data_IF_147243905434
#
_entry.id   IF_147243905434
#
_cell.length_a   1.000
_cell.length_b   1.000
_cell.length_c   1.000
_cell.angle_alpha   90.00
_cell.angle_beta   90.00
_cell.angle_gamma   90.00
#
_symmetry.space_group_name_H-M   'P 1'
#
loop_
_entity.id
_entity.type
_entity.pdbx_description
1 polymer ?
#
# COMPACT_ATOMS: atom_id res chain seq x y z
N UNK A 1 40.45 5.96 -18.02
CA UNK A 1 38.77 6.01 -17.88
C UNK A 1 38.32 7.38 -18.69
N UNK A 2 37.71 7.92 -19.48
CA UNK A 2 37.06 8.77 -19.94
C UNK A 2 35.98 9.18 -20.31
N UNK A 3 35.51 10.02 -20.49
CA UNK A 3 33.82 10.52 -20.52
C UNK A 3 34.21 11.11 -22.29
N UNK A 4 34.05 10.30 -23.28
CA UNK A 4 34.08 10.44 -24.82
C UNK A 4 32.48 11.58 -25.01
N UNK A 5 31.34 11.25 -24.82
CA UNK A 5 30.55 12.53 -24.58
C UNK A 5 29.52 12.41 -23.77
N UNK A 6 28.99 13.82 -23.14
CA UNK A 6 27.58 13.71 -22.65
C UNK A 6 26.53 14.57 -23.31
N UNK A 7 25.08 13.82 -23.52
CA UNK A 7 24.25 14.55 -24.47
C UNK A 7 22.86 14.17 -23.67
N UNK A 8 22.49 15.62 -23.21
CA UNK A 8 20.96 15.67 -22.03
C UNK A 8 19.98 15.10 -23.28
N UNK A 9 19.48 14.46 -22.75
CA UNK A 9 18.07 13.87 -23.50
C UNK A 9 16.80 14.64 -23.42
N UNK A 10 15.69 13.90 -23.78
CA UNK A 10 14.03 14.50 -23.48
C UNK A 10 13.97 13.59 -21.88
N UNK A 11 12.50 14.09 -21.21
CA UNK A 11 12.61 13.73 -19.85
C UNK A 11 13.62 13.32 -18.80
N UNK A 12 14.74 14.17 -18.54
CA UNK A 12 15.60 14.35 -17.56
C UNK A 12 16.49 12.83 -18.13
N UNK A 13 16.81 12.58 -19.40
CA UNK A 13 17.68 11.48 -19.53
C UNK A 13 18.95 12.37 -19.89
N UNK A 14 20.30 11.02 -19.47
CA UNK A 14 21.43 11.39 -19.96
C UNK A 14 22.11 10.53 -20.32
N UNK A 15 22.57 10.53 -21.47
CA UNK A 15 23.52 9.60 -22.43
C UNK A 15 25.08 10.30 -22.39
N UNK A 16 25.99 9.26 -21.95
CA UNK A 16 27.24 8.89 -21.45
C UNK A 16 27.86 8.34 -22.39
N UNK A 17 28.79 8.47 -23.44
CA UNK A 17 29.81 7.67 -24.15
C UNK A 17 30.81 7.44 -23.14
N UNK A 18 31.50 6.39 -22.42
CA UNK A 18 32.94 6.21 -21.75
C UNK A 18 33.80 5.50 -22.79
N UNK A 19 35.00 5.53 -22.56
CA UNK A 19 35.88 4.76 -22.58
C UNK A 19 36.74 4.29 -21.62
N UNK A 20 36.93 3.37 -21.76
CA UNK A 20 38.11 2.36 -20.89
C UNK A 20 39.56 2.29 -21.23
N UNK A 21 40.37 2.67 -20.74
CA UNK A 21 41.32 2.53 -21.41
C UNK A 21 42.18 1.37 -21.53
N UNK A 22 43.27 0.66 -22.80
CA UNK A 22 43.58 -0.52 -22.78
C UNK A 22 44.65 -1.31 -20.71
N UNK A 23 44.89 -0.12 -20.52
CA UNK A 23 45.69 0.01 -18.76
C UNK A 23 44.70 -0.85 -18.09
N UNK A 24 43.50 -0.24 -18.00
CA UNK A 24 42.48 -0.28 -17.21
C UNK A 24 41.45 -1.82 -17.52
N UNK A 25 41.56 -1.97 -18.49
CA UNK A 25 40.48 -2.85 -18.86
C UNK A 25 41.65 -4.50 -19.33
N UNK A 26 43.02 -4.37 -19.28
CA UNK A 26 43.92 -5.49 -19.12
C UNK A 26 43.80 -5.91 -17.70
N UNK A 27 44.04 -4.89 -16.89
CA UNK A 27 43.45 -5.20 -15.06
C UNK A 27 42.19 -6.09 -15.18
N UNK A 28 41.39 -5.35 -15.48
CA UNK A 28 39.88 -6.21 -15.55
C UNK A 28 40.22 -8.19 -16.65
N UNK A 29 41.07 -7.63 -17.73
CA UNK A 29 41.22 -9.21 -18.16
C UNK A 29 41.90 -10.02 -17.73
N UNK A 30 42.65 -9.39 -16.65
CA UNK A 30 43.79 -10.62 -15.68
C UNK A 30 42.74 -11.07 -14.73
N UNK A 31 42.22 -10.09 -14.12
CA UNK A 31 40.84 -10.49 -13.40
C UNK A 31 39.90 -11.61 -13.81
N UNK A 32 39.05 -11.35 -14.64
CA UNK A 32 38.25 -12.19 -15.32
C UNK A 32 39.07 -13.76 -15.87
N UNK A 33 40.15 -13.67 -16.16
CA UNK A 33 41.28 -14.95 -15.94
C UNK A 33 41.49 -15.32 -14.78
N UNK A 34 41.97 -14.87 -13.62
CA UNK A 34 41.65 -15.55 -12.45
C UNK A 34 40.38 -16.20 -12.26
N UNK A 35 39.45 -15.03 -12.42
CA UNK A 35 37.55 -15.82 -12.01
C UNK A 35 37.49 -17.09 -12.91
N UNK A 36 37.86 -17.26 -14.03
CA UNK A 36 37.19 -18.50 -15.16
C UNK A 36 38.49 -19.05 -15.13
N UNK A 37 39.52 -19.17 -14.48
CA UNK A 37 40.91 -20.01 -14.59
C UNK A 37 40.68 -21.47 -14.53
N UNK A 38 39.14 -21.53 -13.44
CA UNK A 38 38.85 -22.81 -12.80
C UNK A 38 37.73 -23.52 -13.65
N UNK A 39 37.49 -22.97 -14.53
CA UNK A 39 36.37 -24.01 -14.98
C UNK A 39 36.76 -24.19 -16.42
N UNK A 40 37.65 -23.65 -17.13
CA UNK A 40 38.22 -23.96 -18.46
C UNK A 40 39.59 -24.86 -18.37
N UNK A 41 38.73 -26.30 -19.03
CA UNK A 41 39.84 -27.08 -19.37
C UNK A 41 40.72 -27.31 -20.60
N UNK A 42 42.04 -27.22 -20.71
CA UNK A 42 43.02 -27.33 -21.63
C UNK A 42 43.70 -28.35 -21.43
N UNK A 43 43.80 -29.07 -22.54
CA UNK A 43 44.77 -30.54 -22.60
C UNK A 43 45.53 -30.22 -22.08
N UNK A 44 46.54 -31.23 -21.26
CA UNK A 44 48.18 -31.17 -21.21
C UNK A 44 48.15 -30.35 -19.51
N UNK A 45 46.92 -29.58 -19.08
CA UNK A 45 46.92 -28.84 -17.57
C UNK A 45 45.99 -29.26 -16.89
N UNK A 46 46.68 -29.52 -15.29
CA UNK A 46 45.46 -29.45 -14.38
C UNK A 46 44.51 -28.27 -14.71
N UNK A 47 43.03 -28.74 -14.14
CA UNK A 47 42.11 -27.33 -14.09
C UNK A 47 42.82 -26.08 -13.23
N UNK A 48 42.71 -25.02 -13.69
CA UNK A 48 43.00 -23.99 -13.38
C UNK A 48 44.30 -23.75 -12.88
N UNK A 49 45.31 -24.29 -13.74
CA UNK A 49 46.64 -24.13 -14.08
C UNK A 49 46.89 -23.78 -15.21
N UNK A 50 46.66 -23.55 -16.18
CA UNK A 50 47.13 -23.29 -17.03
C UNK A 50 47.15 -21.84 -17.58
N UNK A 51 48.18 -21.33 -17.89
CA UNK A 51 48.39 -20.11 -18.15
C UNK A 51 47.58 -18.97 -19.34
N UNK A 52 47.01 -17.80 -19.36
CA UNK A 52 46.40 -16.64 -19.35
C UNK A 52 46.57 -17.16 -20.86
N UNK A 53 47.72 -16.65 -21.70
CA UNK A 53 48.47 -16.73 -22.87
C UNK A 53 48.11 -18.11 -23.70
N UNK A 54 48.20 -19.84 -23.22
CA UNK A 54 47.76 -20.86 -23.84
C UNK A 54 46.27 -21.10 -23.53
N UNK A 55 45.54 -20.47 -22.88
CA UNK A 55 43.52 -19.94 -22.92
C UNK A 55 43.51 -19.75 -24.04
N UNK A 56 44.35 -18.26 -24.25
CA UNK A 56 44.00 -16.67 -25.49
C UNK A 56 44.32 -17.63 -26.79
N UNK A 57 45.43 -18.61 -26.77
CA UNK A 57 45.99 -19.35 -28.20
C UNK A 57 44.79 -20.31 -28.71
N UNK A 58 44.13 -20.93 -27.65
CA UNK A 58 43.19 -21.85 -28.22
C UNK A 58 41.96 -21.67 -28.61
N UNK A 59 41.41 -20.48 -27.42
CA UNK A 59 39.65 -20.17 -27.81
C UNK A 59 39.97 -18.49 -28.23
N UNK A 60 41.00 -17.98 -28.22
CA UNK A 60 41.19 -16.57 -29.10
C UNK A 60 41.27 -16.12 -28.08
N UNK A 61 41.46 -14.20 -28.09
CA UNK A 61 42.29 -13.25 -27.06
C UNK A 61 40.87 -12.74 -26.25
N UNK A 62 39.49 -12.49 -27.36
CA UNK A 62 38.78 -12.14 -26.64
C UNK A 62 38.07 -12.85 -25.64
N UNK A 63 38.51 -14.80 -25.42
CA UNK A 63 37.83 -15.34 -24.22
C UNK A 63 37.41 -14.72 -22.95
N UNK A 64 37.98 -13.39 -22.69
CA UNK A 64 38.19 -13.02 -21.28
C UNK A 64 37.15 -11.91 -21.29
N UNK A 65 36.95 -11.23 -22.68
CA UNK A 65 36.74 -9.88 -22.91
C UNK A 65 35.32 -9.60 -22.10
N UNK A 66 33.92 -10.48 -22.05
CA UNK A 66 32.85 -10.69 -21.98
C UNK A 66 32.73 -10.46 -20.71
N UNK A 67 33.35 -11.35 -19.56
CA UNK A 67 33.72 -11.10 -17.90
C UNK A 67 34.73 -10.00 -17.97
N UNK A 68 35.83 -9.62 -18.36
CA UNK A 68 36.37 -8.27 -18.22
C UNK A 68 35.62 -6.87 -17.93
N UNK A 69 34.82 -7.02 -19.54
CA UNK A 69 33.97 -5.44 -19.42
C UNK A 69 32.73 -5.92 -18.26
N UNK A 70 32.28 -6.67 -17.62
CA UNK A 70 31.16 -6.95 -16.35
C UNK A 70 31.79 -6.49 -15.04
N UNK A 71 33.97 -6.94 -15.32
CA UNK A 71 34.02 -6.17 -14.33
C UNK A 71 34.58 -4.75 -13.99
N UNK A 72 34.81 -4.26 -15.06
CA UNK A 72 35.44 -3.04 -15.61
C UNK A 72 34.77 -2.11 -15.31
N UNK A 73 33.13 -2.46 -16.19
CA UNK A 73 31.64 -1.45 -16.17
C UNK A 73 31.27 -0.52 -15.12
N UNK A 74 30.86 -1.03 -14.32
CA UNK A 74 30.83 -0.51 -12.91
C UNK A 74 31.80 0.32 -12.55
N UNK A 75 32.61 0.35 -12.20
CA UNK A 75 33.68 1.21 -11.65
C UNK A 75 33.89 2.13 -12.76
N UNK A 76 33.74 1.85 -13.91
CA UNK A 76 33.72 3.26 -14.72
C UNK A 76 32.76 3.95 -15.16
N UNK A 77 31.53 2.91 -15.25
CA UNK A 77 30.25 3.74 -14.81
C UNK A 77 30.33 5.11 -13.91
N UNK A 78 30.22 4.76 -12.46
CA UNK A 78 30.58 5.13 -11.37
C UNK A 78 31.57 6.54 -11.31
N UNK A 79 32.56 6.39 -12.29
CA UNK A 79 33.19 7.14 -12.32
C UNK A 79 32.89 8.40 -13.45
N UNK A 80 32.62 7.80 -14.21
CA UNK A 80 31.49 8.83 -15.35
C UNK A 80 30.52 9.91 -14.75
N UNK A 81 29.71 9.14 -14.06
CA UNK A 81 28.88 10.13 -13.00
C UNK A 81 29.69 11.02 -12.17
N UNK A 82 30.24 10.35 -11.08
CA UNK A 82 30.92 11.05 -10.45
C UNK A 82 31.53 12.37 -11.08
N UNK A 83 32.26 12.20 -12.15
CA UNK A 83 33.33 13.49 -13.40
C UNK A 83 32.23 14.36 -13.74
N UNK A 84 31.04 13.68 -14.14
CA UNK A 84 29.85 14.80 -14.58
C UNK A 84 28.69 15.80 -13.63
N UNK A 85 29.29 15.04 -12.09
CA UNK A 85 28.31 15.76 -10.78
C UNK A 85 27.05 15.33 -11.07
N UNK A 86 26.42 14.18 -11.66
CA UNK A 86 25.41 13.96 -12.22
C UNK A 86 24.45 12.85 -10.68
N UNK A 87 23.58 13.13 -10.45
CA UNK A 87 22.44 12.65 -9.29
C UNK A 87 21.70 12.06 -10.54
N UNK A 88 21.76 10.84 -10.24
CA UNK A 88 21.06 9.23 -11.10
C UNK A 88 20.47 8.82 -10.43
N UNK A 89 19.21 8.14 -11.33
CA UNK A 89 17.83 7.42 -10.98
C UNK A 89 17.97 6.37 -11.53
N UNK A 90 17.57 5.21 -10.53
CA UNK A 90 17.40 4.05 -11.33
C UNK A 90 18.79 3.45 -12.05
N UNK A 91 18.22 2.48 -12.49
CA UNK A 91 19.84 1.42 -13.27
C UNK A 91 20.21 2.23 -14.83
N UNK A 92 21.16 2.47 -14.86
CA UNK A 92 21.85 2.99 -16.68
C UNK A 92 21.52 1.58 -17.38
N UNK A 93 20.67 1.82 -18.59
CA UNK A 93 20.76 1.00 -19.77
C UNK A 93 22.39 0.85 -20.59
N UNK A 94 22.73 -0.04 -20.55
CA UNK A 94 24.43 0.23 -21.26
C UNK A 94 24.12 -0.76 -22.22
N UNK A 95 24.95 0.30 -23.13
CA UNK A 95 25.06 -0.67 -24.60
C UNK A 95 26.55 -0.40 -24.81
N UNK A 96 26.81 -1.73 -25.33
CA UNK A 96 28.41 -1.99 -25.63
C UNK A 96 28.88 -1.63 -26.87
N UNK A 97 29.75 -0.58 -27.13
CA UNK A 97 30.35 -0.31 -29.21
C UNK A 97 31.39 -0.61 -29.22
N UNK A 98 32.35 -0.80 -28.80
CA UNK A 98 33.43 -1.36 -28.93
C UNK A 98 34.36 -1.71 -28.05
N UNK A 99 34.55 -3.57 -28.33
CA UNK A 99 35.72 -4.02 -27.18
C UNK A 99 36.56 -4.62 -27.67
N UNK A 100 37.84 -4.31 -27.74
CA UNK A 100 39.11 -4.66 -28.58
C UNK A 100 40.54 -5.24 -27.26
N UNK A 101 41.31 -4.65 -27.87
CA UNK A 101 43.14 -5.22 -27.34
C UNK A 101 43.03 -3.61 -26.60
N UNK A 102 42.71 -2.55 -27.25
CA UNK A 102 42.63 -1.40 -26.48
C UNK A 102 41.96 -0.43 -25.96
N UNK A 103 40.84 -1.13 -25.13
CA UNK A 103 39.83 -1.42 -24.04
C UNK A 103 38.42 -1.51 -25.01
N UNK A 104 37.50 -0.75 -24.34
CA UNK A 104 36.28 -0.81 -24.75
C UNK A 104 35.91 0.43 -24.28
N UNK A 105 34.56 0.75 -25.23
CA UNK A 105 34.03 1.58 -25.13
C UNK A 105 32.24 1.30 -25.05
N UNK A 106 31.61 2.22 -24.22
CA UNK A 106 29.94 1.25 -24.17
C UNK A 106 29.34 3.31 -23.64
N UNK A 107 28.09 3.38 -24.13
CA UNK A 107 26.86 4.25 -23.61
C UNK A 107 26.07 3.44 -23.17
N UNK A 108 26.17 4.66 -21.74
CA UNK A 108 25.06 4.40 -20.30
C UNK A 108 23.86 5.36 -20.73
N UNK A 109 22.80 5.21 -20.84
CA UNK A 109 21.81 5.88 -21.00
C UNK A 109 20.86 6.15 -19.53
N UNK A 110 20.92 7.04 -18.63
CA UNK A 110 20.54 6.86 -17.21
C UNK A 110 19.81 8.06 -17.20
N UNK A 111 18.67 7.78 -16.58
CA UNK A 111 17.58 9.23 -15.81
C UNK A 111 18.28 9.57 -14.61
N UNK A 112 18.13 11.44 -14.75
CA UNK A 112 18.87 12.39 -13.91
C UNK A 112 17.43 12.81 -13.05
N UNK A 113 18.14 13.29 -11.61
CA UNK A 113 16.96 14.22 -11.15
C UNK A 113 16.80 15.11 -11.84
N UNK A 114 14.96 15.81 -12.35
CA UNK A 114 15.16 16.76 -13.01
C UNK A 114 14.95 18.32 -12.20
N UNK A 115 15.71 19.32 -13.30
CA UNK A 115 15.53 20.50 -13.15
C UNK A 115 14.64 21.28 -12.40
N UNK A 116 14.12 21.54 -11.36
CA UNK A 116 12.70 22.04 -10.97
C UNK A 116 12.58 23.30 -11.03
N UNK A 117 11.80 24.09 -11.87
CA UNK A 117 11.28 25.47 -11.81
C UNK A 117 10.34 25.85 -11.10
N UNK A 118 9.97 26.33 -9.84
CA UNK A 118 9.28 26.83 -9.11
C UNK A 118 8.10 27.92 -9.51
N UNK A 119 7.18 27.78 -10.00
CA UNK A 119 5.84 29.06 -9.67
C UNK A 119 6.53 29.92 -9.07
N UNK A 120 4.43 30.33 -8.34
CA UNK A 120 4.75 31.10 -7.88
C UNK A 120 4.36 30.78 -6.42
N UNK A 121 5.26 30.72 -5.56
CA UNK A 121 5.28 30.24 -4.07
C UNK A 121 4.70 30.69 -2.76
N UNK A 122 5.06 32.02 -2.87
CA UNK A 122 4.70 33.68 -2.53
C UNK A 122 3.40 33.96 -2.73
N UNK A 123 3.11 34.16 -1.42
CA UNK A 123 1.78 35.41 -1.53
C UNK A 123 0.42 34.59 -1.88
N UNK A 124 0.42 32.89 -2.23
CA UNK A 124 -0.48 32.42 -2.17
C UNK A 124 -1.85 32.57 -1.23
N UNK A 125 -3.27 32.33 -1.57
CA UNK A 125 -4.13 32.50 -0.90
C UNK A 125 -4.85 31.30 -0.64
N UNK A 126 -5.57 30.98 0.34
CA UNK A 126 -6.19 29.68 0.45
C UNK A 126 -7.28 30.31 1.31
N UNK A 127 -8.40 29.54 1.07
CA UNK A 127 -9.54 29.67 1.82
C UNK A 127 -9.30 29.10 2.78
N UNK A 128 -9.50 29.66 4.66
CA UNK A 128 -9.34 28.90 5.57
C UNK A 128 -10.88 28.86 6.11
N UNK A 129 -11.27 27.21 6.62
CA UNK A 129 -12.58 26.87 6.73
C UNK A 129 -12.51 27.51 8.66
N UNK A 130 -14.14 28.05 8.35
CA UNK A 130 -14.27 28.31 9.92
C UNK A 130 -14.57 27.59 10.84
N UNK A 131 -14.05 27.66 12.12
CA UNK A 131 -14.29 26.16 12.86
C UNK A 131 -15.35 26.90 13.74
N UNK A 132 -16.80 25.84 13.43
CA UNK A 132 -18.14 26.23 14.37
C UNK A 132 -18.58 25.15 14.76
N UNK A 133 -18.00 24.77 16.47
CA UNK A 133 -18.84 23.85 17.41
C UNK A 133 -20.34 24.59 17.81
N UNK A 134 -21.59 23.18 17.38
CA UNK A 134 -22.51 23.56 17.95
C UNK A 134 -23.22 22.44 18.60
N UNK A 135 -23.93 23.17 19.65
CA UNK A 135 -23.95 22.75 20.82
C UNK A 135 -24.98 20.84 20.39
N UNK A 136 -25.32 20.74 19.20
CA UNK A 136 -25.79 19.68 18.67
C UNK A 136 -24.48 18.74 18.29
N UNK A 137 -23.42 19.39 18.22
CA UNK A 137 -22.24 18.48 17.92
C UNK A 137 -21.85 17.80 18.82
N UNK A 138 -22.11 18.72 20.12
CA UNK A 138 -21.45 18.17 21.33
C UNK A 138 -22.30 17.31 21.68
N UNK A 139 -23.55 17.11 21.83
CA UNK A 139 -24.26 16.19 21.95
C UNK A 139 -24.47 15.01 21.23
N UNK A 140 -24.44 15.05 20.06
CA UNK A 140 -24.40 13.89 19.16
C UNK A 140 -22.59 13.37 19.67
N UNK A 141 -21.83 13.63 19.80
CA UNK A 141 -20.82 12.73 20.72
C UNK A 141 -20.44 12.44 21.82
N UNK A 142 -21.41 12.99 22.79
CA UNK A 142 -21.96 12.50 24.02
C UNK A 142 -22.92 11.03 24.25
N UNK A 143 -23.80 11.21 23.09
CA UNK A 143 -24.83 10.26 22.50
C UNK A 143 -23.91 8.81 21.73
N UNK A 144 -22.89 9.06 21.50
CA UNK A 144 -21.60 8.10 20.61
C UNK A 144 -21.20 7.60 21.59
N UNK A 145 -20.67 8.52 22.36
CA UNK A 145 -19.91 7.96 23.88
C UNK A 145 -20.85 6.93 24.65
N UNK A 146 -22.23 7.33 25.11
CA UNK A 146 -23.37 6.67 25.33
C UNK A 146 -23.69 5.84 25.22
N UNK A 147 -23.66 5.01 23.65
CA UNK A 147 -23.83 4.37 23.19
C UNK A 147 -22.91 3.14 22.92
N UNK A 148 -21.47 3.81 23.06
CA UNK A 148 -20.13 2.38 23.10
C UNK A 148 -20.41 2.05 24.57
N UNK A 149 -20.53 2.75 25.55
CA UNK A 149 -20.35 2.33 27.32
C UNK A 149 -21.89 1.49 27.31
N UNK A 150 -23.16 0.84 26.58
CA UNK A 150 -24.37 1.03 26.64
C UNK A 150 -24.16 -0.76 26.87
N UNK A 151 -24.74 -1.11 28.20
CA UNK A 151 -24.67 -2.68 28.13
C UNK A 151 -25.41 -3.35 27.69
N UNK A 152 -25.42 -4.90 27.33
CA UNK A 152 -26.15 -5.39 27.04
C UNK A 152 -26.54 -6.43 28.00
N UNK A 153 -28.28 -6.03 28.19
CA UNK A 153 -28.93 -6.84 29.24
C UNK A 153 -30.56 -7.80 28.34
N UNK A 154 -30.11 -9.14 28.92
CA UNK A 154 -31.00 -10.08 28.61
C UNK A 154 -32.67 -9.93 29.07
N UNK A 155 -33.53 -9.73 27.58
CA UNK A 155 -35.12 -9.98 27.93
C UNK A 155 -35.78 -10.59 27.85
N UNK A 156 -36.66 -11.12 28.63
CA UNK A 156 -37.97 -12.64 27.65
C UNK A 156 -38.90 -11.83 26.79
N UNK A 157 -38.28 -11.35 25.82
CA UNK A 157 -39.32 -10.74 24.53
C UNK A 157 -38.80 -11.14 23.02
N UNK A 158 -40.26 -10.88 22.22
CA UNK A 158 -40.03 -10.69 20.79
C UNK A 158 -38.52 -9.74 20.81
N UNK A 159 -38.38 -10.14 19.44
CA UNK A 159 -37.41 -9.22 19.00
C UNK A 159 -37.54 -8.65 18.66
N UNK A 160 -37.07 -6.93 18.76
CA UNK A 160 -37.89 -5.62 17.96
C UNK A 160 -36.32 -5.12 17.35
N UNK A 161 -36.81 -4.21 16.48
CA UNK A 161 -35.41 -2.69 15.88
C UNK A 161 -34.31 -2.41 16.75
N UNK A 162 -33.58 -2.72 17.04
CA UNK A 162 -32.18 -2.20 17.77
C UNK A 162 -31.69 -3.11 18.61
N UNK A 163 -32.31 -4.28 19.03
CA UNK A 163 -31.92 -5.25 19.95
C UNK A 163 -31.07 -6.26 18.95
N UNK A 164 -30.10 -6.78 20.19
CA UNK A 164 -29.17 -8.08 20.18
C UNK A 164 -29.90 -9.07 20.02
N UNK A 165 -30.09 -9.63 19.07
CA UNK A 165 -30.58 -10.85 18.73
C UNK A 165 -29.13 -12.55 18.74
N UNK A 166 -29.25 -13.01 19.65
CA UNK A 166 -28.64 -14.17 19.05
C UNK A 166 -28.84 -14.84 18.63
N UNK A 167 -28.28 -15.48 17.46
CA UNK A 167 -29.14 -16.66 16.24
C UNK A 167 -28.26 -17.28 15.96
N UNK A 168 -28.47 -18.53 15.37
CA UNK A 168 -28.16 -19.48 14.79
C UNK A 168 -28.88 -19.74 13.05
N UNK A 169 -27.92 -19.45 12.03
CA UNK A 169 -28.85 -19.57 11.08
C UNK A 169 -27.76 -20.39 10.48
N UNK A 170 -28.33 -21.18 8.99
CA UNK A 170 -27.65 -21.70 7.97
C UNK A 170 -28.71 -21.48 6.44
N UNK A 171 -27.90 -20.97 5.63
CA UNK A 171 -28.31 -20.33 4.38
C UNK A 171 -28.35 -21.87 2.99
N UNK A 172 -29.48 -21.90 2.39
CA UNK A 172 -29.60 -22.61 1.48
C UNK A 172 -29.63 -22.11 0.29
N UNK A 173 -28.89 -22.94 -0.87
CA UNK A 173 -29.33 -22.16 -2.26
C UNK A 173 -29.81 -23.59 -3.13
N UNK A 174 -30.78 -23.39 -3.24
CA UNK A 174 -31.73 -24.75 -4.14
C UNK A 174 -31.53 -26.28 -3.48
N UNK A 175 -32.08 -25.63 -1.96
CA UNK A 175 -31.44 -26.67 -1.14
C UNK A 175 -30.46 -27.65 -0.59
N UNK A 176 -29.28 -26.51 -1.04
CA UNK A 176 -27.86 -26.90 -0.71
C UNK A 176 -27.18 -25.81 0.12
N UNK A 177 -26.50 -26.48 1.29
CA UNK A 177 -26.16 -25.27 1.98
C UNK A 177 -24.87 -24.76 1.29
N UNK A 178 -24.67 -23.58 1.81
CA UNK A 178 -23.22 -22.71 0.94
C UNK A 178 -22.57 -22.51 1.91
N UNK A 179 -21.01 -21.95 1.43
CA UNK A 179 -20.08 -21.76 2.10
C UNK A 179 -20.23 -21.02 2.86
N UNK A 180 -19.85 -20.51 4.01
CA UNK A 180 -20.37 -18.75 4.44
C UNK A 180 -21.69 -18.64 5.08
N UNK A 181 -22.63 -19.39 4.57
CA UNK A 181 -24.26 -19.32 5.19
C UNK A 181 -24.47 -19.83 6.25
N UNK A 182 -23.51 -20.30 7.22
CA UNK A 182 -23.56 -20.79 9.13
C UNK A 182 -22.91 -19.93 9.79
N UNK A 183 -23.76 -19.79 10.88
CA UNK A 183 -23.29 -19.39 12.08
C UNK A 183 -24.38 -19.92 12.81
N UNK A 184 -23.31 -20.19 14.10
CA UNK A 184 -24.05 -20.99 15.25
C UNK A 184 -23.55 -19.99 16.54
N UNK A 185 -24.96 -19.36 17.46
CA UNK A 185 -24.68 -18.30 18.48
C UNK A 185 -24.01 -16.90 17.89
N UNK A 186 -24.52 -16.76 17.09
CA UNK A 186 -23.83 -15.17 16.18
C UNK A 186 -24.84 -14.48 16.49
N UNK A 187 -24.21 -12.90 17.61
CA UNK A 187 -25.04 -11.71 18.13
C UNK A 187 -24.92 -10.54 16.81
N UNK A 188 -26.01 -10.97 16.34
CA UNK A 188 -26.59 -9.74 15.30
C UNK A 188 -27.46 -8.51 16.07
N UNK A 189 -26.70 -7.34 15.64
CA UNK A 189 -27.72 -6.35 16.01
C UNK A 189 -28.95 -5.57 14.96
N UNK A 190 -30.36 -6.34 15.26
CA UNK A 190 -31.35 -5.42 14.06
C UNK A 190 -31.29 -4.54 13.88
N UNK A 191 -31.25 -4.17 12.75
CA UNK A 191 -31.27 -2.65 12.51
C UNK A 191 -29.58 -2.35 11.82
N UNK A 192 -28.82 -3.41 11.93
CA UNK A 192 -27.50 -2.19 11.91
C UNK A 192 -27.19 -2.43 10.10
N UNK A 193 -27.75 -3.45 9.73
CA UNK A 193 -27.49 -3.38 8.05
C UNK A 193 -26.52 -4.37 7.54
N UNK A 194 -25.92 -4.71 8.79
CA UNK A 194 -24.70 -6.11 9.12
C UNK A 194 -25.10 -7.38 7.70
N UNK A 195 -25.68 -7.55 7.59
CA UNK A 195 -26.85 -8.80 7.54
C UNK A 195 -27.33 -8.41 5.99
N UNK A 196 -27.62 -9.49 4.83
CA UNK A 196 -28.02 -9.25 3.50
C UNK A 196 -29.89 -8.15 3.65
N UNK A 197 -29.68 -7.23 2.85
CA UNK A 197 -31.21 -6.83 2.98
C UNK A 197 -32.37 -7.31 2.95
N UNK A 198 -33.07 -7.17 3.97
CA UNK A 198 -34.38 -7.72 4.40
C UNK A 198 -34.47 -9.44 4.99
N UNK A 199 -33.32 -9.49 5.70
CA UNK A 199 -32.61 -10.18 6.80
C UNK A 199 -33.18 -10.02 8.11
N UNK A 200 -33.15 -9.05 8.37
CA UNK A 200 -33.17 -8.46 9.77
C UNK A 200 -34.52 -7.99 9.89
N UNK A 201 -34.99 -7.25 8.88
CA UNK A 201 -36.55 -7.20 9.06
C UNK A 201 -37.26 -8.05 9.27
N UNK A 202 -37.23 -9.36 8.95
CA UNK A 202 -38.02 -10.93 9.00
C UNK A 202 -37.86 -11.37 10.11
N UNK A 203 -36.55 -11.13 10.87
CA UNK A 203 -36.15 -11.44 12.28
C UNK A 203 -36.57 -10.95 13.48
N UNK A 204 -37.46 -9.51 13.00
CA UNK A 204 -38.43 -8.67 13.73
C UNK A 204 -39.77 -9.48 14.14
N UNK A 205 -40.28 -9.56 15.37
CA UNK A 205 -41.23 -10.24 15.84
C UNK A 205 -40.94 -11.97 16.20
N UNK A 206 -40.17 -12.32 15.72
CA UNK A 206 -39.29 -13.66 16.54
C UNK A 206 -39.38 -13.81 17.91
N UNK A 207 -39.99 -15.07 18.49
CA UNK A 207 -39.87 -15.58 19.80
C UNK A 207 -38.30 -16.16 19.86
N UNK A 208 -37.99 -16.32 21.44
CA UNK A 208 -36.73 -16.48 22.02
C UNK A 208 -37.43 -18.38 21.80
N UNK A 209 -36.38 -19.32 21.16
CA UNK A 209 -36.13 -20.06 20.70
C UNK A 209 -36.86 -20.37 19.49
N UNK A 210 -37.53 -19.70 19.03
CA UNK A 210 -38.65 -19.82 17.62
C UNK A 210 -37.35 -19.77 16.16
N UNK A 211 -38.15 -20.79 15.73
CA UNK A 211 -36.46 -21.01 14.15
C UNK A 211 -38.02 -20.36 13.07
N UNK A 212 -37.48 -20.23 12.00
CA UNK A 212 -38.14 -19.72 10.93
C UNK A 212 -36.89 -19.69 9.64
N UNK A 213 -37.69 -19.59 8.61
CA UNK A 213 -37.36 -19.81 7.11
C UNK A 213 -37.47 -18.05 6.36
N UNK A 214 -36.50 -18.10 6.64
CA UNK A 214 -35.93 -16.51 6.26
C UNK A 214 -36.13 -16.57 4.55
N UNK A 215 -36.87 -16.04 3.71
CA UNK A 215 -36.56 -15.85 2.20
C UNK A 215 -35.59 -14.72 1.80
N UNK A 216 -34.67 -14.66 1.29
CA UNK A 216 -33.74 -13.54 0.42
C UNK A 216 -33.40 -13.41 -0.28
N UNK A 217 -33.46 -12.29 -1.53
CA UNK A 217 -32.64 -12.43 -2.62
C UNK A 217 -31.47 -11.59 -2.41
N UNK A 218 -30.01 -12.25 -2.81
CA UNK A 218 -29.04 -11.60 -2.73
C UNK A 218 -28.91 -9.85 -3.83
N UNK A 219 -28.51 -9.11 -3.34
CA UNK A 219 -28.17 -7.63 -4.45
C UNK A 219 -27.19 -8.49 -6.08
N UNK A 220 -27.66 -7.56 -6.72
CA UNK A 220 -26.23 -7.71 -7.98
C UNK A 220 -24.93 -7.94 -7.74
N UNK A 221 -24.68 -7.04 -6.87
CA UNK A 221 -23.47 -6.27 -6.33
C UNK A 221 -22.86 -7.35 -5.69
N UNK A 222 -23.07 -8.48 -5.26
CA UNK A 222 -22.60 -9.68 -4.30
C UNK A 222 -21.66 -10.27 -5.22
N UNK A 223 -21.41 -11.34 -4.45
CA UNK A 223 -20.24 -12.26 -4.91
C UNK A 223 -20.60 -13.21 -5.96
N UNK A 224 -20.07 -13.11 -7.09
CA UNK A 224 -20.80 -13.76 -8.03
C UNK A 224 -21.17 -15.07 -8.23
N UNK A 225 -21.07 -15.81 -7.36
CA UNK A 225 -21.64 -17.76 -7.05
C UNK A 225 -23.25 -16.99 -6.42
N UNK A 226 -23.38 -15.65 -5.58
CA UNK A 226 -24.97 -15.82 -4.84
C UNK A 226 -25.33 -14.00 -5.79
N UNK A 227 -25.26 -13.90 -6.52
CA UNK A 227 -25.63 -12.47 -6.79
C UNK A 227 -27.09 -12.61 -7.36
N UNK A 228 -28.25 -12.21 -7.05
CA UNK A 228 -29.34 -11.92 -8.15
C UNK A 228 -30.00 -13.46 -7.47
N UNK A 229 -29.32 -14.14 -6.58
CA UNK A 229 -30.15 -15.59 -6.27
C UNK A 229 -30.84 -15.50 -5.20
N UNK A 230 -32.13 -16.06 -4.99
CA UNK A 230 -32.83 -16.31 -4.08
C UNK A 230 -32.46 -17.50 -3.29
N UNK A 231 -32.47 -17.11 -2.03
CA UNK A 231 -31.51 -17.86 -0.74
C UNK A 231 -32.90 -18.11 0.54
N UNK A 232 -32.83 -19.12 1.04
CA UNK A 232 -33.39 -19.34 2.47
C UNK A 232 -32.61 -20.04 3.19
N UNK A 233 -32.83 -18.49 4.75
CA UNK A 233 -32.05 -19.02 5.73
C UNK A 233 -32.90 -19.71 6.57
N UNK A 234 -32.24 -20.88 7.11
CA UNK A 234 -33.12 -21.55 8.37
C UNK A 234 -32.39 -20.48 10.01
N UNK A 235 -33.19 -19.76 10.54
CA UNK A 235 -33.02 -19.21 11.52
C UNK A 235 -33.54 -19.54 12.47
N UNK A 236 -32.93 -19.73 14.32
CA UNK A 236 -33.33 -19.66 15.62
C UNK A 236 -32.77 -18.72 15.81
N UNK A 237 -33.60 -18.03 16.93
CA UNK A 237 -33.23 -17.26 18.11
C UNK A 237 -33.27 -17.43 19.33
N UNK A 238 -31.77 -17.64 20.00
CA UNK A 238 -31.35 -17.74 20.86
C UNK A 238 -31.57 -17.24 22.12
N UNK A 239 -31.55 -15.91 21.77
CA UNK A 239 -31.74 -14.99 23.32
C UNK A 239 -31.77 -13.71 22.58
N UNK A 240 -31.98 -13.01 23.39
CA UNK A 240 -32.47 -11.21 22.78
C UNK A 240 -31.90 -10.55 23.91
N UNK A 241 -31.10 -9.72 23.76
CA UNK A 241 -30.35 -8.56 24.54
C UNK A 241 -30.76 -7.10 24.19
N UNK A 242 -30.62 -6.11 25.14
CA UNK A 242 -30.93 -4.88 24.67
C UNK A 242 -30.05 -4.29 24.80
N UNK A 243 -29.55 -3.42 24.09
CA UNK A 243 -28.55 -2.20 24.38
C UNK A 243 -29.01 -1.56 25.60
N UNK A 244 -29.19 -1.26 26.87
CA UNK A 244 -29.62 0.06 27.97
C UNK A 244 -28.45 0.90 27.66
N UNK A 245 -28.56 2.03 26.81
CA UNK A 245 -27.38 3.14 26.64
C UNK A 245 -27.89 3.81 27.90
N UNK A 246 -26.74 4.35 28.79
CA UNK A 246 -26.66 5.19 30.03
C UNK A 246 -27.21 6.63 29.58
N UNK A 247 -28.11 7.26 30.59
CA UNK A 247 -28.67 8.54 30.58
C UNK A 247 -27.60 9.30 30.56
N UNK A 248 -27.59 10.31 30.22
CA UNK A 248 -26.42 11.55 29.73
C UNK A 248 -26.74 12.48 31.61
N UNK A 249 -26.24 12.13 32.51
CA UNK A 249 -26.06 12.66 33.48
C UNK A 249 -24.98 12.72 34.13
N UNK A 250 -24.39 13.47 35.64
CA UNK A 250 -23.46 13.12 36.21
C UNK A 250 -22.71 11.96 36.92
N UNK A 251 -23.82 10.97 37.08
CA UNK A 251 -23.21 9.62 36.77
C UNK A 251 -22.50 9.10 35.98
N UNK A 252 -22.37 9.24 34.16
CA UNK A 252 -22.32 8.66 33.27
C UNK A 252 -20.90 9.74 33.15
N UNK A 253 -21.23 11.06 33.74
CA UNK A 253 -19.96 11.48 33.12
C UNK A 253 -18.65 10.97 34.48
N UNK A 254 -18.77 10.64 35.35
CA UNK A 254 -18.04 9.93 36.08
C UNK A 254 -17.30 8.43 35.15
N UNK A 255 -18.30 7.89 35.09
CA UNK A 255 -18.47 6.56 34.52
C UNK A 255 -17.24 6.38 33.26
N UNK A 256 -17.37 7.57 32.21
CA UNK A 256 -17.18 7.65 30.77
C UNK A 256 -15.37 8.86 31.24
N UNK A 257 -15.02 9.23 31.93
CA UNK A 257 -14.35 10.65 31.87
C UNK A 257 -13.89 10.80 33.84
N UNK A 258 -12.59 11.40 33.49
CA UNK A 258 -12.17 11.70 35.04
C UNK A 258 -13.22 13.48 35.41
N UNK A 259 -14.22 13.59 35.31
CA UNK A 259 -15.19 14.92 35.03
C UNK A 259 -16.10 14.03 36.26
N UNK A 260 -16.38 14.96 37.33
CA UNK A 260 -17.36 14.91 38.29
C UNK A 260 -19.15 15.16 37.43
N UNK A 261 -19.42 16.55 36.61
CA UNK A 261 -20.46 16.71 36.34
C UNK A 261 -20.42 16.52 34.82
N UNK A 262 -21.72 16.63 34.29
CA UNK A 262 -21.85 16.27 32.78
C UNK A 262 -21.47 17.76 32.19
N UNK A 263 -21.88 18.79 32.70
CA UNK A 263 -21.16 20.30 32.38
C UNK A 263 -19.76 20.16 31.80
N UNK A 264 -18.99 19.61 32.98
CA UNK A 264 -17.59 19.70 32.76
C UNK A 264 -16.82 18.99 31.38
N UNK A 265 -17.98 17.65 31.59
CA UNK A 265 -17.19 16.73 30.36
C UNK A 265 -18.12 17.40 29.25
N UNK A 266 -19.00 17.96 29.13
CA UNK A 266 -19.48 19.14 28.03
C UNK A 266 -18.31 20.14 27.21
N UNK A 267 -18.06 20.46 28.22
CA UNK A 267 -17.08 21.46 27.88
C UNK A 267 -15.96 21.28 27.48
N UNK A 268 -15.26 19.99 28.11
CA UNK A 268 -14.37 18.75 27.75
C UNK A 268 -14.40 18.78 26.50
N UNK A 269 -15.50 17.90 25.78
CA UNK A 269 -15.96 17.60 24.66
C UNK A 269 -15.52 18.53 23.31
N UNK A 270 -16.64 20.00 24.16
CA UNK A 270 -16.65 20.94 23.12
C UNK A 270 -15.42 21.37 23.06
N UNK A 271 -14.25 21.91 23.57
CA UNK A 271 -12.90 21.84 23.65
C UNK A 271 -12.01 21.27 22.95
N UNK A 272 -12.04 19.48 23.04
CA UNK A 272 -11.82 18.50 21.45
C UNK A 272 -12.42 18.87 20.47
N UNK A 273 -13.62 18.83 20.21
CA UNK A 273 -14.16 19.54 18.78
C UNK A 273 -13.77 20.13 18.01
N UNK A 274 -13.41 21.59 18.67
CA UNK A 274 -12.68 22.40 18.37
C UNK A 274 -11.67 22.16 17.97
N UNK A 275 -10.51 21.55 19.30
CA UNK A 275 -9.25 20.98 18.53
C UNK A 275 -9.39 20.50 17.21
N UNK A 276 -10.05 19.62 17.25
CA UNK A 276 -9.90 18.43 16.16
C UNK A 276 -10.51 18.69 14.89
N UNK A 277 -11.32 20.20 15.03
CA UNK A 277 -11.68 20.64 13.79
C UNK A 277 -10.44 22.06 13.18
N UNK A 278 -9.91 22.74 14.09
CA UNK A 278 -8.93 23.52 13.86
C UNK A 278 -7.79 22.61 13.13
N UNK A 279 -7.76 21.36 14.10
CA UNK A 279 -6.44 20.47 13.06
C UNK A 279 -6.82 20.01 12.02
N UNK A 280 -7.90 19.64 11.74
CA UNK A 280 -8.33 19.14 10.16
C UNK A 280 -8.52 20.62 9.26
N UNK A 281 -8.89 21.87 9.85
CA UNK A 281 -9.11 22.99 9.64
C UNK A 281 -7.15 23.50 8.82
N UNK A 282 -6.53 23.31 9.55
CA UNK A 282 -5.42 23.81 9.47
C UNK A 282 -4.78 22.48 8.36
N UNK A 283 -4.56 21.30 8.06
CA UNK A 283 -4.21 20.40 7.05
C UNK A 283 -4.82 20.53 5.81
N UNK A 284 -6.14 20.90 6.15
CA UNK A 284 -6.91 20.92 4.64
C UNK A 284 -6.37 22.65 4.07
N UNK A 285 -5.72 23.60 4.99
CA UNK A 285 -5.48 24.55 4.14
C UNK A 285 -4.00 24.36 3.86
N UNK A 286 -3.38 23.70 4.45
CA UNK A 286 -1.82 23.44 4.14
C UNK A 286 -1.88 22.61 3.01
N UNK A 287 -2.83 21.74 2.61
CA UNK A 287 -2.67 20.66 1.92
C UNK A 287 -3.14 21.59 0.43
N UNK A 288 -4.17 22.39 0.27
CA UNK A 288 -4.79 23.20 -0.61
C UNK A 288 -3.26 24.29 -1.18
N UNK A 289 -2.31 25.13 -0.47
CA UNK A 289 -1.04 25.90 -0.55
C UNK A 289 -0.12 24.59 -1.49
N UNK A 290 -0.12 23.64 -0.51
CA UNK A 290 0.95 22.75 -1.27
C UNK A 290 0.38 22.17 -2.67
N UNK A 291 -1.40 22.03 -2.84
CA UNK A 291 -1.39 21.72 -4.18
C UNK A 291 -0.92 22.68 -5.14
N UNK A 292 -1.58 23.92 -4.67
CA UNK A 292 -1.28 25.39 -5.97
C UNK A 292 0.31 25.46 -6.28
N UNK A 293 0.86 24.78 -5.02
CA UNK A 293 2.40 24.82 -5.07
C UNK A 293 2.56 23.93 -6.04
N UNK A 294 2.56 23.02 -6.12
CA UNK A 294 3.07 21.75 -7.28
C UNK A 294 2.28 22.26 -8.38
N UNK A 295 0.84 22.48 -8.25
CA UNK A 295 0.18 23.08 -9.47
C UNK A 295 1.19 23.99 -10.65
N UNK A 296 2.22 24.95 -9.85
CA UNK A 296 3.22 25.46 -10.45
C UNK A 296 4.22 24.99 -10.77
N UNK A 297 4.67 23.80 -10.16
CA UNK A 297 5.94 23.38 -10.64
C UNK A 297 6.04 23.04 -12.15
N UNK A 298 7.31 22.81 -12.83
CA UNK A 298 7.72 23.18 -13.81
C UNK A 298 8.87 21.64 -14.03
N UNK A 299 8.71 20.64 -14.36
CA UNK A 299 9.68 19.37 -13.99
C UNK A 299 9.36 18.45 -15.12
N UNK A 300 10.53 17.78 -15.72
CA UNK A 300 10.18 17.03 -16.40
C UNK A 300 10.55 15.61 -15.57
N UNK A 301 9.82 14.96 -15.72
CA UNK A 301 9.82 13.69 -14.53
C UNK A 301 9.98 12.72 -15.19
N UNK A 302 11.26 11.46 -15.08
CA UNK A 302 11.80 10.62 -16.03
C UNK A 302 10.74 9.47 -15.37
N UNK A 303 10.55 8.61 -16.78
CA UNK A 303 9.70 7.43 -16.50
C UNK A 303 10.32 6.51 -14.62
N UNK A 304 11.69 6.71 -15.05
CA UNK A 304 12.16 5.32 -14.03
C UNK A 304 11.97 5.74 -12.35
N UNK A 305 11.35 7.96 -12.17
CA UNK A 305 10.99 8.06 -10.68
C UNK A 305 10.20 7.60 -10.36
N UNK A 306 8.82 7.47 -11.60
CA UNK A 306 7.60 7.30 -11.29
C UNK A 306 7.49 5.52 -11.07
N UNK A 307 8.21 4.69 -11.72
CA UNK A 307 8.35 3.27 -11.70
C UNK A 307 8.84 3.48 -10.39
N UNK A 308 9.95 3.60 -9.76
CA UNK A 308 10.46 3.79 -8.34
C UNK A 308 9.26 4.28 -7.51
N UNK A 309 8.97 5.12 -7.38
CA UNK A 309 7.50 5.65 -6.82
C UNK A 309 6.46 3.98 -6.72
N UNK A 310 5.99 3.90 -7.56
CA UNK A 310 4.89 2.83 -7.91
C UNK A 310 5.56 1.63 -7.35
N UNK A 311 6.74 1.14 -7.30
CA UNK A 311 7.11 -0.13 -6.46
C UNK A 311 7.35 0.36 -5.12
N UNK A 312 7.86 1.60 -4.13
CA UNK A 312 7.69 1.69 -2.87
C UNK A 312 6.22 1.89 -2.32
N UNK A 313 5.09 1.64 -3.24
CA UNK A 313 3.76 2.17 -3.17
C UNK A 313 3.52 0.41 -2.56
N UNK A 314 3.26 -0.18 -3.65
CA UNK A 314 3.43 -1.38 -3.55
C UNK A 314 4.30 -2.25 -2.50
N UNK A 315 5.64 -1.61 -2.28
CA UNK A 315 5.99 -2.86 -1.13
C UNK A 315 5.35 -2.00 0.35
N UNK A 316 5.07 -0.51 0.38
CA UNK A 316 4.67 0.27 1.68
C UNK A 316 3.29 -0.82 1.88
N UNK A 317 2.19 -0.97 0.69
CA UNK A 317 1.18 -1.80 0.61
C UNK A 317 1.16 -3.19 1.07
N UNK A 318 1.97 -3.83 0.59
CA UNK A 318 2.63 -5.31 0.86
C UNK A 318 2.38 -5.20 2.28
N UNK A 319 4.18 -4.14 2.94
CA UNK A 319 3.81 -4.32 4.73
C UNK A 319 2.96 -3.89 5.37
N UNK A 320 2.18 -2.85 4.98
CA UNK A 320 0.83 -2.94 5.82
C UNK A 320 -0.06 -3.58 5.83
N UNK A 321 -0.85 -4.77 4.51
CA UNK A 321 -1.49 -5.75 4.12
C UNK A 321 -0.73 -6.89 5.26
N UNK A 322 0.52 -7.10 5.37
CA UNK A 322 1.36 -8.34 6.24
C UNK A 322 1.09 -7.94 7.73
N UNK A 323 0.84 -6.70 7.85
CA UNK A 323 0.81 -6.14 9.09
C UNK A 323 -0.57 -6.70 9.79
N UNK A 324 -1.36 -6.56 9.14
CA UNK A 324 -2.50 -7.19 9.26
C UNK A 324 -3.04 -8.44 9.95
N UNK A 325 -1.69 -9.57 9.18
CA UNK A 325 -1.60 -11.08 9.66
C UNK A 325 -2.80 -11.35 8.15
N UNK A 326 -2.58 -10.83 6.87
CA UNK A 326 -2.97 -11.39 5.62
C UNK A 326 -2.09 -11.30 4.69
N UNK A 327 -1.99 -12.75 4.08
CA UNK A 327 -0.76 -12.69 3.35
C UNK A 327 -0.96 -12.21 1.85
N UNK A 328 -0.56 -11.06 0.98
CA UNK A 328 -0.32 -10.27 0.27
C UNK A 328 -1.14 -10.72 -1.52
N UNK A 329 -0.52 -11.93 -1.57
CA UNK A 329 -1.61 -13.08 -2.42
C UNK A 329 -3.24 -12.70 -2.09
N UNK A 330 -3.34 -13.07 -1.15
CA UNK A 330 -4.97 -13.39 -0.44
C UNK A 330 -5.88 -11.92 -0.63
N UNK A 331 -4.78 -11.36 -0.16
CA UNK A 331 -5.98 -9.53 -0.59
C UNK A 331 -5.56 -9.44 -2.04
N UNK A 332 -4.66 -9.28 -3.04
CA UNK A 332 -4.67 -9.33 -4.14
C UNK A 332 -5.98 -10.51 -5.30
N UNK A 333 -6.15 -11.34 -4.62
CA UNK A 333 -7.48 -12.20 -4.97
C UNK A 333 -8.98 -12.01 -4.47
N UNK A 334 -8.83 -10.98 -3.09
CA UNK A 334 -10.25 -10.92 -2.59
C UNK A 334 -10.77 -9.53 -3.32
N UNK A 335 -9.20 -8.46 -3.75
CA UNK A 335 -9.67 -7.44 -3.97
C UNK A 335 -9.77 -7.29 -5.89
N UNK A 336 -9.73 -8.53 -6.44
CA UNK A 336 -9.71 -8.67 -7.98
C UNK A 336 -8.69 -7.42 -8.67
N UNK A 337 -7.73 -7.16 -7.84
CA UNK A 337 -6.84 -6.29 -8.45
C UNK A 337 -5.43 -7.16 -8.95
#
# INVERSE_FOLDING_TARGET
>A
MSVKSFEKLEKSMVALTVEVSADDFEAAVEKAYRKQRGSIRIPGFRPGKAPRKMIENMYGVGVFYEEAVNIALPDAYAGAVKEQELDVVGYPQVELLEVGKEGFSFKATVAVYPEVTLGQYKGLEAPRAEVKVMAADVNARLKEMAERNGRLVSVERKVKKGDVANIDFEGFLEGVPFDGGKGDSFDLEIGSGSFVPGFEDQVIGMEIGEERDINITFPEDYHADLAGKSVVFHVKVNSVKVKEVPALDDEFAKDVSEFDTLAELKKDVKAKLIAEREEAGRRAFEDILMQKVADGIQADIPDAMIEEQARRFVENLRMQIQSQGIPFDQYMKMTNM
#
